data_IF_810466443482
#
_entry.id   IF_810466443482
#
_cell.length_a   1.000
_cell.length_b   1.000
_cell.length_c   1.000
_cell.angle_alpha   90.00
_cell.angle_beta   90.00
_cell.angle_gamma   90.00
#
_symmetry.space_group_name_H-M   'P 1'
#
loop_
_entity.id
_entity.type
_entity.pdbx_description
1 polymer ?
#
# COMPACT_ATOMS: atom_id res chain seq x y z
N UNK A 1 -24.98 4.94 -27.37
CA UNK A 1 -23.69 4.30 -26.66
C UNK A 1 -23.43 2.63 -27.24
N UNK A 2 -22.35 2.22 -27.74
CA UNK A 2 -22.29 0.54 -27.89
C UNK A 2 -21.96 0.45 -26.57
N UNK A 3 -22.75 -0.93 -26.50
CA UNK A 3 -22.58 -2.02 -24.91
C UNK A 3 -20.97 -2.40 -25.44
N UNK A 4 -20.18 -1.53 -24.11
CA UNK A 4 -18.74 -2.56 -24.46
C UNK A 4 -19.47 -4.35 -23.79
N UNK A 5 -19.11 -5.11 -24.57
CA UNK A 5 -19.02 -6.16 -23.58
C UNK A 5 -18.16 -6.94 -23.41
N UNK A 6 -18.12 -7.38 -22.20
CA UNK A 6 -17.13 -7.41 -21.14
C UNK A 6 -16.01 -8.40 -21.87
N UNK A 7 -14.79 -9.22 -21.94
CA UNK A 7 -13.98 -9.96 -23.12
C UNK A 7 -13.76 -11.21 -22.13
N UNK A 8 -14.12 -12.22 -23.50
CA UNK A 8 -14.62 -13.59 -22.58
C UNK A 8 -13.53 -13.81 -21.46
N UNK A 9 -13.91 -15.18 -20.56
CA UNK A 9 -13.12 -15.38 -19.51
C UNK A 9 -12.15 -16.26 -19.84
N UNK A 10 -11.49 -16.54 -20.54
CA UNK A 10 -10.33 -17.53 -20.67
C UNK A 10 -9.28 -18.15 -19.54
N UNK A 11 -8.87 -19.38 -19.82
CA UNK A 11 -8.05 -19.73 -18.93
C UNK A 11 -6.40 -18.52 -18.93
N UNK A 12 -6.49 -18.11 -20.21
CA UNK A 12 -5.19 -17.35 -20.10
C UNK A 12 -5.34 -15.71 -19.55
N UNK A 13 -6.58 -15.35 -19.34
CA UNK A 13 -6.93 -14.30 -18.73
C UNK A 13 -7.20 -14.32 -17.25
N UNK A 14 -7.56 -15.47 -16.83
CA UNK A 14 -7.79 -16.10 -15.71
C UNK A 14 -6.21 -15.68 -15.01
N UNK A 15 -5.26 -16.75 -15.87
CA UNK A 15 -3.88 -17.06 -15.54
C UNK A 15 -2.93 -15.33 -15.40
N UNK A 16 -3.38 -14.53 -16.13
CA UNK A 16 -3.29 -13.22 -15.90
C UNK A 16 -3.57 -12.54 -14.96
N UNK A 17 -5.04 -12.83 -14.00
CA UNK A 17 -5.22 -12.24 -13.01
C UNK A 17 -4.62 -12.67 -12.09
N UNK A 18 -3.51 -13.71 -11.69
CA UNK A 18 -3.05 -14.15 -10.75
C UNK A 18 -3.97 -15.33 -10.17
N UNK A 19 -4.86 -16.00 -10.45
CA UNK A 19 -5.49 -16.64 -9.76
C UNK A 19 -5.00 -18.14 -10.50
N UNK A 20 -4.62 -18.79 -9.68
CA UNK A 20 -4.70 -20.65 -10.17
C UNK A 20 -6.06 -21.18 -10.53
N UNK A 21 -5.82 -22.00 -11.21
CA UNK A 21 -6.92 -22.91 -11.68
C UNK A 21 -8.05 -23.41 -10.30
N UNK A 22 -7.53 -23.78 -9.27
CA UNK A 22 -8.18 -24.12 -7.87
C UNK A 22 -8.78 -22.73 -7.62
N UNK A 23 -8.10 -21.29 -7.64
CA UNK A 23 -8.49 -20.33 -7.15
C UNK A 23 -10.03 -20.18 -8.24
N UNK A 24 -9.78 -20.44 -9.64
CA UNK A 24 -11.07 -19.92 -10.70
C UNK A 24 -12.24 -20.68 -10.10
N UNK A 25 -12.06 -22.55 -9.74
CA UNK A 25 -12.87 -23.22 -9.94
C UNK A 25 -13.68 -23.28 -8.55
N UNK A 26 -13.15 -22.46 -7.55
CA UNK A 26 -13.46 -21.80 -5.90
C UNK A 26 -14.40 -20.89 -6.58
N UNK A 27 -14.12 -19.79 -7.35
CA UNK A 27 -14.92 -18.57 -7.54
C UNK A 27 -16.12 -19.16 -8.20
N UNK A 28 -16.20 -20.32 -9.22
CA UNK A 28 -17.08 -20.63 -10.12
C UNK A 28 -18.18 -21.05 -9.10
N UNK A 29 -17.98 -21.98 -8.14
CA UNK A 29 -18.62 -22.68 -7.40
C UNK A 29 -19.14 -21.43 -5.83
N UNK A 30 -18.54 -20.80 -5.84
CA UNK A 30 -19.17 -19.38 -4.92
C UNK A 30 -20.33 -18.36 -5.81
N UNK A 31 -20.14 -18.49 -6.69
CA UNK A 31 -20.97 -17.83 -8.13
C UNK A 31 -22.31 -18.52 -8.23
N UNK A 32 -21.97 -19.74 -8.20
CA UNK A 32 -22.70 -20.58 -9.12
C UNK A 32 -22.98 -20.57 -10.79
N UNK A 33 -21.71 -19.73 -11.20
CA UNK A 33 -21.91 -19.47 -12.52
C UNK A 33 -20.59 -19.08 -13.14
N UNK A 34 -19.89 -18.54 -14.03
CA UNK A 34 -18.55 -18.53 -14.84
C UNK A 34 -18.96 -16.56 -14.15
N UNK A 35 -17.75 -15.92 -13.37
CA UNK A 35 -17.35 -14.71 -13.23
C UNK A 35 -17.37 -14.14 -15.00
N UNK A 36 -17.77 -12.77 -14.61
CA UNK A 36 -17.49 -11.82 -15.50
C UNK A 36 -16.21 -11.24 -15.67
N UNK A 37 -15.46 -10.34 -16.94
CA UNK A 37 -14.52 -9.70 -16.02
C UNK A 37 -14.13 -9.05 -15.25
N UNK A 38 -15.37 -8.14 -14.80
CA UNK A 38 -15.31 -7.10 -13.86
C UNK A 38 -15.58 -8.21 -12.01
N UNK A 39 -16.03 -9.10 -12.12
CA UNK A 39 -15.98 -10.07 -10.65
C UNK A 39 -14.72 -10.47 -11.18
N UNK A 40 -14.01 -11.45 -12.14
CA UNK A 40 -12.66 -11.77 -12.04
C UNK A 40 -12.06 -11.27 -11.38
N UNK A 41 -11.68 -9.70 -12.09
CA UNK A 41 -11.00 -8.79 -11.69
C UNK A 41 -10.87 -8.08 -9.80
N UNK A 42 -12.27 -8.21 -9.54
CA UNK A 42 -12.19 -8.15 -8.08
C UNK A 42 -12.21 -9.36 -7.39
N UNK A 43 -12.10 -10.53 -7.46
CA UNK A 43 -11.39 -11.62 -7.08
C UNK A 43 -10.05 -11.73 -7.05
N UNK A 44 -9.54 -11.58 -8.18
CA UNK A 44 -8.04 -11.54 -8.06
C UNK A 44 -7.30 -10.78 -7.10
N UNK A 45 -8.02 -9.29 -7.28
CA UNK A 45 -7.64 -8.03 -6.52
C UNK A 45 -7.62 -8.90 -5.18
N UNK A 46 -8.77 -9.07 -4.70
CA UNK A 46 -9.11 -9.37 -3.21
C UNK A 46 -8.50 -10.73 -2.59
N UNK A 47 -8.22 -11.71 -3.46
CA UNK A 47 -7.69 -12.92 -3.06
C UNK A 47 -5.90 -12.71 -3.19
N UNK A 48 -5.41 -11.74 -3.65
CA UNK A 48 -4.17 -11.36 -3.72
C UNK A 48 -3.26 -11.40 -2.18
N UNK A 49 -2.31 -11.75 -1.79
CA UNK A 49 -1.78 -12.04 -1.02
C UNK A 49 -1.63 -10.83 -0.22
N UNK A 50 -1.43 -9.63 -0.69
CA UNK A 50 -1.27 -8.36 -0.67
C UNK A 50 -3.15 -7.98 0.57
N UNK A 51 -4.08 -8.13 0.01
CA UNK A 51 -5.31 -8.39 0.55
C UNK A 51 -5.88 -8.94 1.79
N UNK A 52 -5.41 -10.72 0.95
CA UNK A 52 -5.99 -11.50 1.58
C UNK A 52 -4.66 -12.62 3.22
N UNK A 53 -3.83 -12.07 2.93
CA UNK A 53 -2.79 -12.47 3.34
C UNK A 53 -2.71 -14.26 3.76
N UNK A 54 -2.96 -14.88 2.35
CA UNK A 54 -3.34 -16.17 2.52
C UNK A 54 -2.22 -17.25 2.74
N UNK A 55 -1.11 -16.65 2.48
CA UNK A 55 -0.22 -17.13 3.63
C UNK A 55 0.53 -17.07 4.84
N UNK A 56 0.48 -15.58 5.04
CA UNK A 56 0.91 -14.85 6.36
C UNK A 56 0.20 -15.27 7.18
N UNK A 57 -1.25 -15.25 7.00
CA UNK A 57 -2.13 -15.26 8.20
C UNK A 57 -1.79 -16.90 9.07
N UNK A 58 -1.92 -17.52 8.58
CA UNK A 58 -1.41 -18.90 9.74
C UNK A 58 -0.49 -18.44 10.57
N UNK A 59 0.91 -18.00 10.46
CA UNK A 59 1.95 -17.47 11.04
C UNK A 59 1.18 -16.10 12.03
N UNK A 60 0.89 -15.42 11.58
CA UNK A 60 -0.42 -14.05 12.42
C UNK A 60 -1.03 -14.58 13.71
N UNK A 61 -2.00 -15.72 13.22
CA UNK A 61 -2.31 -16.16 14.25
C UNK A 61 -1.70 -16.78 15.62
N UNK A 62 -0.28 -17.51 15.47
CA UNK A 62 0.59 -17.81 16.48
C UNK A 62 0.56 -16.67 17.50
N UNK A 63 0.13 -15.38 17.27
CA UNK A 63 0.80 -14.00 17.97
C UNK A 63 -0.45 -13.92 19.25
N UNK A 64 -0.04 -13.11 20.42
CA UNK A 64 -0.96 -12.94 21.19
C UNK A 64 -1.82 -11.96 20.76
N UNK A 65 -2.87 -11.75 20.75
CA UNK A 65 -3.92 -11.25 20.68
C UNK A 65 -5.25 -9.70 21.22
N UNK A 66 -4.64 -10.58 22.68
CA UNK A 66 -5.56 -10.20 23.50
C UNK A 66 -4.65 -9.73 24.95
N UNK A 67 -5.46 -8.85 25.46
CA UNK A 67 -4.55 -8.23 27.01
C UNK A 67 -5.71 -6.89 27.48
N UNK A 68 -5.21 -7.03 28.92
CA UNK A 68 -6.25 -6.26 29.27
C UNK A 68 -6.12 -4.98 29.02
N UNK A 69 -5.37 -4.12 28.35
CA UNK A 69 -5.56 -2.99 27.66
C UNK A 69 -5.48 -2.69 26.37
N UNK A 70 -5.92 -4.06 25.86
CA UNK A 70 -6.38 -3.65 24.19
C UNK A 70 -7.77 -3.36 24.13
N UNK A 71 -7.88 -2.41 23.41
CA UNK A 71 -9.46 -1.85 23.54
C UNK A 71 -9.77 -2.18 21.88
N UNK A 72 -9.28 -2.28 21.23
CA UNK A 72 -9.54 -3.11 19.21
C UNK A 72 -8.67 -4.13 19.13
N UNK A 73 -8.72 -5.54 19.34
CA UNK A 73 -8.30 -6.69 18.45
C UNK A 73 -7.98 -6.62 17.99
N UNK A 74 -6.58 -7.28 17.19
CA UNK A 74 -5.93 -7.50 16.06
C UNK A 74 -6.87 -7.86 14.65
N UNK A 75 -7.14 -7.11 14.29
CA UNK A 75 -7.77 -7.57 12.81
C UNK A 75 -9.58 -7.58 12.82
N UNK A 76 -9.71 -6.55 14.01
CA UNK A 76 -11.08 -6.13 14.00
C UNK A 76 -11.59 -5.26 12.95
N UNK A 77 -10.50 -3.99 13.00
CA UNK A 77 -11.01 -2.64 12.93
C UNK A 77 -9.00 -2.65 11.79
N UNK A 78 -9.13 -1.04 11.21
CA UNK A 78 -8.11 -0.83 10.57
C UNK A 78 -6.84 -0.45 11.25
N UNK A 79 -6.78 -0.03 12.55
CA UNK A 79 -5.71 -0.26 14.24
C UNK A 79 -6.33 -0.45 15.01
N UNK A 80 -4.90 -0.52 15.71
CA UNK A 80 -4.77 -1.38 17.07
C UNK A 80 -5.02 -0.10 17.98
N UNK A 81 -5.71 -0.36 19.13
CA UNK A 81 -5.95 1.17 19.61
C UNK A 81 -5.95 0.12 21.38
N UNK A 82 -5.21 0.85 22.42
CA UNK A 82 -4.62 0.29 23.61
C UNK A 82 -5.01 1.60 24.43
N UNK A 83 -5.72 1.32 25.65
CA UNK A 83 -6.02 1.89 26.69
C UNK A 83 -4.19 2.41 27.59
N UNK A 84 -4.19 3.97 27.93
CA UNK A 84 -3.10 4.15 28.42
C UNK A 84 -3.50 4.75 29.57
N UNK A 85 -4.61 5.17 30.41
CA UNK A 85 -5.20 5.69 31.60
C UNK A 85 -5.33 6.90 31.34
N UNK A 86 -6.02 7.12 32.78
CA UNK A 86 -6.89 8.36 32.64
C UNK A 86 -7.92 9.06 31.63
N UNK A 87 -8.49 8.17 30.83
CA UNK A 87 -9.60 8.11 29.63
C UNK A 87 -8.91 8.47 28.44
N UNK A 88 -7.27 8.22 28.38
CA UNK A 88 -6.84 8.34 27.03
C UNK A 88 -6.98 6.60 26.33
N UNK A 89 -6.34 6.97 24.96
CA UNK A 89 -5.92 5.97 24.14
C UNK A 89 -5.06 6.04 23.34
N UNK A 90 -4.17 5.31 22.65
CA UNK A 90 -3.17 5.43 21.85
C UNK A 90 -3.97 4.29 20.65
N UNK A 91 -3.64 4.74 19.10
CA UNK A 91 -4.34 4.07 18.14
C UNK A 91 -2.81 4.41 17.20
N UNK A 92 -2.33 3.05 17.43
CA UNK A 92 -1.18 3.05 16.13
C UNK A 92 -1.51 1.58 14.96
N UNK A 93 -0.47 1.79 13.83
CA UNK A 93 -0.59 0.77 12.94
C UNK A 93 0.63 0.87 12.50
N UNK A 94 1.36 -0.09 11.28
CA UNK A 94 2.07 0.34 10.39
C UNK A 94 2.00 -0.17 9.05
N UNK A 95 2.36 0.38 8.51
CA UNK A 95 2.18 -0.12 6.87
C UNK A 95 3.53 0.08 6.11
N UNK A 96 3.29 -0.59 5.04
CA UNK A 96 4.82 -0.57 4.18
C UNK A 96 4.29 -0.42 2.86
N UNK A 97 5.06 0.37 2.27
CA UNK A 97 5.13 0.73 0.81
C UNK A 97 5.77 1.01 0.05
N UNK A 98 6.77 -0.87 -0.27
CA UNK A 98 7.72 -1.33 -0.75
C UNK A 98 7.77 -1.02 -2.18
N UNK A 99 6.99 -1.87 -2.49
CA UNK A 99 6.88 -1.81 -4.25
C UNK A 99 6.59 -0.21 -5.03
N UNK A 100 6.23 0.41 -4.91
CA UNK A 100 5.42 1.75 -5.05
C UNK A 100 7.20 2.50 -5.06
N UNK A 101 7.49 2.60 -3.88
CA UNK A 101 8.14 3.47 -3.60
C UNK A 101 9.60 2.67 -4.34
N UNK A 102 10.18 1.87 -4.29
CA UNK A 102 11.24 1.54 -5.27
C UNK A 102 11.13 1.70 -7.24
N UNK A 103 10.18 2.30 -7.63
CA UNK A 103 9.82 2.61 -8.60
C UNK A 103 10.19 4.08 -8.46
N UNK A 104 9.19 4.66 -7.77
CA UNK A 104 9.12 5.72 -7.72
C UNK A 104 8.97 6.51 -6.11
N UNK A 105 10.42 6.81 -5.25
CA UNK A 105 10.53 6.91 -4.11
C UNK A 105 9.57 7.98 -3.74
N UNK A 106 9.76 9.56 -4.29
CA UNK A 106 9.19 10.16 -3.38
C UNK A 106 7.59 9.94 -3.28
N UNK A 107 6.36 10.25 -4.42
CA UNK A 107 5.18 9.65 -4.65
C UNK A 107 5.29 8.37 -3.95
N UNK A 108 5.83 7.23 -4.07
CA UNK A 108 5.54 5.82 -3.30
C UNK A 108 5.54 6.33 -1.48
N UNK A 109 6.32 6.86 -1.60
CA UNK A 109 6.87 6.89 0.35
C UNK A 109 5.67 8.23 0.32
N UNK A 110 4.97 9.05 -0.27
CA UNK A 110 4.16 10.14 0.46
C UNK A 110 2.85 9.34 0.57
N UNK A 111 2.67 8.64 -0.71
CA UNK A 111 1.34 8.04 -0.58
C UNK A 111 0.92 6.94 0.74
N UNK A 112 2.18 6.85 1.18
CA UNK A 112 2.21 5.53 1.90
C UNK A 112 2.12 6.07 3.28
N UNK A 113 2.61 7.67 3.39
CA UNK A 113 2.36 8.13 4.41
C UNK A 113 0.73 8.53 4.44
N UNK A 114 0.15 8.73 3.37
CA UNK A 114 -1.62 9.09 3.48
C UNK A 114 -2.02 8.34 3.73
N UNK A 115 -1.39 6.60 3.24
CA UNK A 115 -2.43 5.49 4.20
C UNK A 115 -2.63 5.64 5.62
N UNK A 116 -1.36 5.80 5.74
CA UNK A 116 -1.50 5.07 7.58
C UNK A 116 -2.04 6.53 8.34
N UNK A 117 -2.07 7.82 7.98
CA UNK A 117 -2.97 8.65 8.20
C UNK A 117 -3.96 8.51 8.05
N UNK A 118 -4.83 7.91 7.34
CA UNK A 118 -6.78 7.61 6.91
C UNK A 118 -6.42 6.36 7.95
N UNK A 119 -5.73 5.31 7.71
CA UNK A 119 -6.32 4.32 9.12
C UNK A 119 -6.17 4.81 10.42
N UNK A 120 -5.19 5.67 10.79
CA UNK A 120 -5.49 6.28 12.41
C UNK A 120 -6.66 7.10 12.50
N UNK A 121 -7.12 8.02 11.38
CA UNK A 121 -7.95 8.94 11.41
C UNK A 121 -9.48 8.27 11.30
N UNK A 122 -9.44 6.77 10.87
CA UNK A 122 -10.76 5.66 10.63
C UNK A 122 -11.37 5.35 11.57
N UNK A 123 -10.33 5.43 13.06
CA UNK A 123 -10.32 5.23 14.41
C UNK A 123 -10.96 5.98 15.39
N UNK A 124 -11.23 7.18 14.46
CA UNK A 124 -11.62 8.77 15.58
C UNK A 124 -10.20 9.22 16.21
N UNK A 125 -9.52 9.02 16.15
CA UNK A 125 -7.91 9.33 16.68
C UNK A 125 -7.65 10.40 16.05
N UNK A 126 -6.46 11.57 17.06
CA UNK A 126 -5.65 12.49 16.06
C UNK A 126 -4.45 12.20 15.78
N UNK A 127 -3.84 11.62 14.60
CA UNK A 127 -2.68 11.63 14.34
C UNK A 127 -1.85 12.46 14.76
N UNK A 128 -1.12 12.13 15.91
CA UNK A 128 0.18 13.00 16.36
C UNK A 128 1.81 12.97 16.18
N UNK A 129 2.01 11.45 16.02
CA UNK A 129 3.43 10.92 15.60
C UNK A 129 3.32 10.25 14.65
N UNK A 130 4.60 10.45 13.69
CA UNK A 130 4.91 9.52 12.21
C UNK A 130 6.38 9.09 12.62
N UNK A 131 6.40 7.73 12.44
CA UNK A 131 7.43 7.04 12.57
C UNK A 131 8.00 6.30 11.20
N UNK A 132 9.10 6.29 10.70
CA UNK A 132 9.40 5.70 9.60
C UNK A 132 10.33 4.65 9.64
N UNK A 133 10.30 3.56 9.30
CA UNK A 133 11.37 2.51 9.20
C UNK A 133 11.96 2.16 7.64
N UNK A 134 12.84 2.32 7.21
CA UNK A 134 13.50 2.58 6.28
C UNK A 134 14.39 1.37 6.08
N UNK A 135 14.74 0.96 4.90
CA UNK A 135 16.07 0.04 4.55
C UNK A 135 16.33 0.32 3.21
N UNK A 136 17.79 0.49 3.10
CA UNK A 136 18.18 0.38 1.78
C UNK A 136 19.52 0.00 1.33
N UNK A 137 19.63 -0.27 -0.16
CA UNK A 137 20.97 -1.30 -0.19
C UNK A 137 22.10 -0.04 0.45
N UNK A 138 23.41 -0.45 0.33
CA UNK A 138 24.84 0.18 0.51
C UNK A 138 24.19 1.79 -0.22
N UNK A 139 24.67 2.64 0.43
CA UNK A 139 25.31 4.22 -0.16
C UNK A 139 26.25 4.13 -0.79
N UNK A 140 26.61 3.70 -1.81
CA UNK A 140 27.63 3.94 -2.66
C UNK A 140 27.97 5.01 -3.28
N UNK A 141 29.19 5.62 -3.72
CA UNK A 141 29.21 6.85 -4.59
C UNK A 141 28.07 6.43 -5.99
N UNK A 142 27.47 7.84 -6.15
CA UNK A 142 26.52 7.19 -7.08
C UNK A 142 27.04 7.16 -8.46
N UNK A 143 26.76 5.87 -9.53
CA UNK A 143 27.45 6.14 -10.91
C UNK A 143 27.35 7.51 -11.64
N UNK A 144 26.43 8.45 -11.14
CA UNK A 144 26.40 9.72 -11.89
C UNK A 144 27.45 10.35 -11.69
N UNK A 145 28.10 10.19 -11.44
CA UNK A 145 29.90 10.56 -11.26
C UNK A 145 30.52 10.82 -13.10
N UNK A 146 30.05 9.68 -13.98
CA UNK A 146 30.16 9.60 -15.18
C UNK A 146 29.30 10.14 -15.96
N UNK A 147 28.27 10.87 -15.69
CA UNK A 147 27.54 11.74 -16.74
C UNK A 147 26.50 10.81 -17.31
N UNK A 148 26.22 9.42 -17.12
CA UNK A 148 25.04 8.86 -17.38
C UNK A 148 24.81 8.49 -16.73
N UNK A 149 22.62 8.54 -16.87
CA UNK A 149 21.60 8.96 -16.17
C UNK A 149 21.48 7.53 -16.40
N UNK A 150 20.64 6.85 -15.25
CA UNK A 150 20.23 5.86 -14.64
C UNK A 150 19.01 5.55 -15.55
N UNK A 151 18.94 4.37 -16.40
CA UNK A 151 18.02 4.40 -17.13
C UNK A 151 16.52 4.40 -16.70
N UNK A 152 15.82 5.40 -17.37
CA UNK A 152 14.19 5.74 -16.79
C UNK A 152 14.53 6.57 -16.36
N UNK A 153 15.64 7.62 -15.86
CA UNK A 153 15.32 8.61 -14.79
C UNK A 153 14.79 10.04 -15.84
N UNK A 154 14.48 10.07 -17.13
CA UNK A 154 14.08 11.69 -17.72
C UNK A 154 13.14 12.52 -17.39
N UNK A 155 12.23 11.76 -16.20
CA UNK A 155 10.94 12.66 -15.71
C UNK A 155 11.15 13.35 -14.11
N UNK A 156 11.99 12.52 -13.24
CA UNK A 156 12.28 13.50 -11.82
C UNK A 156 12.90 14.15 -11.66
N UNK A 157 14.12 14.44 -12.58
CA UNK A 157 15.30 15.60 -12.02
C UNK A 157 14.76 16.62 -12.62
N UNK A 158 13.84 16.84 -13.53
CA UNK A 158 13.26 18.33 -14.54
C UNK A 158 12.55 18.89 -13.37
N UNK A 159 11.58 17.98 -12.36
CA UNK A 159 10.92 18.92 -11.58
C UNK A 159 11.41 18.76 -10.39
N UNK A 160 12.47 18.47 -9.91
CA UNK A 160 13.55 18.73 -8.57
C UNK A 160 14.07 19.82 -8.27
N UNK A 161 14.47 20.33 -9.93
CA UNK A 161 15.41 21.54 -10.26
C UNK A 161 14.83 22.66 -9.81
N UNK A 162 13.31 22.55 -10.73
CA UNK A 162 12.54 23.31 -10.89
C UNK A 162 11.98 24.03 -9.39
N UNK A 163 11.36 22.65 -8.57
CA UNK A 163 11.49 23.36 -7.12
C UNK A 163 12.20 23.64 -6.31
N UNK A 164 13.51 23.39 -5.96
CA UNK A 164 14.40 24.04 -5.41
C UNK A 164 14.56 25.20 -6.51
N UNK A 165 14.58 26.21 -7.43
CA UNK A 165 14.63 27.28 -7.69
C UNK A 165 13.36 27.94 -7.22
N UNK A 166 11.97 27.19 -7.20
CA UNK A 166 10.79 28.18 -6.91
C UNK A 166 11.33 28.47 -5.47
N UNK A 167 11.46 27.39 -4.38
CA UNK A 167 11.44 27.69 -3.11
C UNK A 167 12.75 28.79 -2.45
N UNK A 168 14.18 28.68 -3.45
CA UNK A 168 14.82 29.95 -3.26
C UNK A 168 14.62 31.41 -3.55
N UNK A 169 13.50 31.56 -4.22
CA UNK A 169 12.77 32.59 -4.57
C UNK A 169 11.77 33.06 -3.61
N UNK A 170 11.13 32.28 -3.30
CA UNK A 170 9.78 32.59 -2.39
C UNK A 170 10.88 32.88 -0.87
N UNK A 171 12.10 32.39 -0.71
CA UNK A 171 12.86 32.72 0.59
C UNK A 171 13.47 33.91 0.61
N UNK A 172 13.68 34.38 -0.93
CA UNK A 172 14.06 35.80 -1.04
C UNK A 172 13.29 36.89 -1.00
N UNK A 173 12.11 37.00 -1.45
CA UNK A 173 10.66 38.16 -1.08
C UNK A 173 10.19 38.13 -0.08
N UNK A 174 10.45 37.53 1.30
CA UNK A 174 10.10 37.73 2.62
C UNK A 174 11.18 38.37 3.59
N UNK A 175 12.24 39.37 3.27
CA UNK A 175 12.67 39.96 3.91
C UNK A 175 12.45 41.31 3.90
#
# INVERSE_FOLDING_TARGET
MPQLTDPPVTPEVVAKHGLTPEEYERIRKILGREPNFTELGIFSVMWSEHCSYKNSRRELKKFPTTGPNILVKAGEENAGVVDIGDGWAVAFKIESHNHPSAIEPFQGAATGVGGIIRDIFTMGARPEFLLNSLRFGPITESPIADGRLPIGADSALAADQTQLAYRKGQIANNR
#
